data_IF_366095581210
#
_entry.id   IF_366095581210
#
_cell.length_a   1.000
_cell.length_b   1.000
_cell.length_c   1.000
_cell.angle_alpha   90.00
_cell.angle_beta   90.00
_cell.angle_gamma   90.00
#
_symmetry.space_group_name_H-M   'P 1'
#
loop_
_entity.id
_entity.type
_entity.pdbx_description
1 polymer ?
#
# COMPACT_ATOMS: atom_id res chain seq x y z
N UNK A 1 10.57 -45.79 40.41
CA UNK A 1 11.57 -44.89 39.80
C UNK A 1 13.16 -45.73 39.93
N UNK A 2 13.36 -45.83 38.46
CA UNK A 2 14.69 -46.18 37.66
C UNK A 2 14.97 -45.10 36.38
N UNK A 3 15.76 -44.54 36.42
CA UNK A 3 16.09 -43.39 35.68
C UNK A 3 16.63 -43.75 34.38
N UNK A 4 16.38 -44.64 33.52
CA UNK A 4 17.19 -44.46 32.15
C UNK A 4 16.20 -44.50 30.84
N UNK A 5 15.00 -44.39 31.11
CA UNK A 5 14.08 -44.12 29.93
C UNK A 5 13.84 -42.60 29.80
N UNK A 6 14.12 -41.83 30.43
CA UNK A 6 13.74 -40.29 30.17
C UNK A 6 15.48 -39.39 29.30
N UNK A 7 16.36 -40.20 29.32
CA UNK A 7 17.24 -40.09 28.50
C UNK A 7 17.25 -39.97 27.29
N UNK A 8 16.98 -41.20 26.79
CA UNK A 8 16.64 -41.88 25.44
C UNK A 8 15.82 -40.94 24.25
N UNK A 9 14.89 -39.97 24.88
CA UNK A 9 13.78 -39.48 24.26
C UNK A 9 14.57 -38.40 23.54
N UNK A 10 15.96 -37.46 25.10
CA UNK A 10 16.20 -36.07 24.21
C UNK A 10 17.28 -35.74 23.46
N UNK A 11 18.03 -37.30 22.95
CA UNK A 11 18.57 -37.43 22.09
C UNK A 11 18.46 -37.56 20.51
N UNK A 12 17.25 -37.68 20.17
CA UNK A 12 16.58 -37.67 18.77
C UNK A 12 16.27 -36.38 18.26
N UNK A 13 16.23 -35.15 18.76
CA UNK A 13 15.51 -34.09 19.11
C UNK A 13 16.42 -32.86 17.94
N UNK A 14 17.67 -33.30 18.50
CA UNK A 14 18.43 -32.25 18.12
C UNK A 14 19.68 -32.14 17.01
N UNK A 15 19.57 -32.58 15.84
CA UNK A 15 20.18 -32.99 14.96
C UNK A 15 19.16 -32.85 13.54
N UNK A 16 17.92 -31.99 13.47
CA UNK A 16 17.37 -31.58 12.36
C UNK A 16 17.38 -29.93 12.27
N UNK A 17 18.30 -29.23 12.81
CA UNK A 17 18.09 -27.76 13.15
C UNK A 17 19.12 -27.11 12.56
N UNK A 18 19.80 -27.80 11.09
CA UNK A 18 20.89 -26.89 10.66
C UNK A 18 20.29 -27.17 9.22
N UNK A 19 19.01 -26.58 9.13
CA UNK A 19 19.10 -26.03 7.73
C UNK A 19 19.70 -24.44 8.06
N UNK A 20 20.54 -24.82 7.17
CA UNK A 20 21.36 -23.41 6.53
C UNK A 20 20.37 -22.62 5.92
N UNK A 21 19.77 -21.56 6.62
CA UNK A 21 18.93 -20.58 5.66
C UNK A 21 20.31 -19.88 5.36
N UNK A 22 20.87 -20.32 4.11
CA UNK A 22 21.48 -19.51 2.80
C UNK A 22 20.07 -18.73 2.90
N UNK A 23 20.47 -17.59 3.68
CA UNK A 23 20.05 -16.05 3.09
C UNK A 23 20.01 -16.30 1.69
N UNK A 24 19.15 -16.45 1.17
CA UNK A 24 18.99 -16.02 -0.35
C UNK A 24 19.24 -15.03 -0.16
N UNK A 25 20.06 -14.23 -1.54
CA UNK A 25 20.29 -12.89 -1.12
C UNK A 25 19.12 -11.78 -1.72
N UNK A 26 18.64 -11.09 -0.45
CA UNK A 26 17.09 -10.90 -1.02
C UNK A 26 17.36 -9.85 -2.89
N UNK A 27 17.04 -11.05 -3.61
CA UNK A 27 16.68 -10.68 -4.96
C UNK A 27 16.17 -9.11 -4.95
N UNK A 28 17.59 -8.46 -5.22
CA UNK A 28 17.04 -6.91 -5.38
C UNK A 28 15.85 -6.69 -5.86
N UNK A 29 14.21 -6.04 -5.64
CA UNK A 29 13.41 -6.65 -6.39
C UNK A 29 13.42 -5.84 -6.70
N UNK A 30 13.28 -6.05 -8.71
CA UNK A 30 14.38 -5.13 -9.57
C UNK A 30 12.39 -4.48 -9.88
N UNK A 31 12.35 -4.04 -11.14
CA UNK A 31 11.61 -2.66 -11.43
C UNK A 31 10.31 -4.11 -11.62
N UNK A 32 10.45 -5.21 -12.50
CA UNK A 32 9.21 -5.84 -12.36
C UNK A 32 8.69 -6.19 -11.10
N UNK A 33 9.27 -6.57 -10.11
CA UNK A 33 8.40 -6.52 -8.53
C UNK A 33 7.87 -5.20 -8.30
N UNK A 34 8.63 -4.32 -8.26
CA UNK A 34 7.71 -2.81 -7.95
C UNK A 34 6.76 -2.89 -8.88
N UNK A 35 6.34 -2.79 -10.16
CA UNK A 35 5.78 -2.97 -11.20
C UNK A 35 4.30 -3.86 -10.40
N UNK A 36 4.41 -5.17 -10.02
CA UNK A 36 3.39 -5.98 -9.76
C UNK A 36 2.83 -5.22 -8.34
N UNK A 37 3.22 -4.52 -7.30
CA UNK A 37 3.05 -4.11 -6.17
C UNK A 37 2.09 -2.97 -6.85
N UNK A 38 2.67 -2.01 -7.13
CA UNK A 38 1.45 -1.15 -8.01
C UNK A 38 0.66 -1.60 -8.57
N UNK A 39 0.04 -2.35 -9.21
CA UNK A 39 -0.75 -2.76 -10.11
C UNK A 39 -1.65 -3.68 -9.23
N UNK A 40 -1.34 -4.17 -7.96
CA UNK A 40 -1.61 -4.55 -6.62
C UNK A 40 -2.48 -3.73 -5.89
N UNK A 41 -1.96 -2.44 -5.78
CA UNK A 41 -2.31 -1.27 -5.23
C UNK A 41 -3.69 -0.65 -6.02
N UNK A 42 -3.06 -0.57 -7.43
CA UNK A 42 -4.39 -0.03 -7.95
C UNK A 42 -5.41 -0.89 -8.12
N UNK A 43 -5.40 -2.29 -8.24
CA UNK A 43 -6.72 -3.14 -8.19
C UNK A 43 -7.20 -2.64 -6.93
N UNK A 44 -6.48 -2.80 -5.24
CA UNK A 44 -7.28 -2.54 -4.64
C UNK A 44 -7.89 -1.21 -4.03
N UNK A 45 -7.54 -0.60 -5.16
CA UNK A 45 -8.11 0.77 -4.83
C UNK A 45 -9.23 1.20 -5.53
N UNK A 46 -9.53 0.26 -6.46
CA UNK A 46 -10.32 0.17 -7.57
C UNK A 46 -11.48 -0.58 -6.98
N UNK A 47 -11.35 -1.43 -5.96
CA UNK A 47 -11.65 -2.32 -5.17
C UNK A 47 -12.59 -1.47 -3.90
N UNK A 48 -12.11 -0.93 -3.33
CA UNK A 48 -12.16 -0.20 -2.26
C UNK A 48 -13.21 1.15 -2.68
N UNK A 49 -12.87 1.56 -4.25
CA UNK A 49 -13.84 3.06 -4.65
C UNK A 49 -15.10 2.31 -4.86
N UNK A 50 -15.03 1.19 -5.54
CA UNK A 50 -16.30 0.16 -5.86
C UNK A 50 -17.20 0.43 -4.60
N UNK A 51 -16.66 -0.23 -3.17
CA UNK A 51 -17.18 -0.25 -1.71
C UNK A 51 -17.64 0.86 -1.54
N UNK A 52 -17.18 2.01 -1.53
CA UNK A 52 -17.60 3.62 -1.56
C UNK A 52 -18.64 3.87 -1.97
N UNK A 53 -18.30 4.01 -3.25
CA UNK A 53 -20.23 3.58 -4.32
C UNK A 53 -21.10 3.24 -4.04
N UNK A 54 -20.80 1.98 -3.57
CA UNK A 54 -22.26 1.15 -3.05
C UNK A 54 -22.46 1.30 -1.49
N UNK A 55 -21.61 2.01 -1.03
CA UNK A 55 -22.32 1.74 0.47
C UNK A 55 -23.26 2.26 0.77
N UNK A 56 -24.09 1.93 1.82
CA UNK A 56 -25.29 2.21 2.06
C UNK A 56 -25.56 2.33 3.54
N UNK A 57 -25.97 2.90 4.34
CA UNK A 57 -25.99 2.83 5.70
C UNK A 57 -27.13 1.50 6.27
N UNK A 58 -27.17 0.96 7.23
CA UNK A 58 -27.95 -0.52 7.57
C UNK A 58 -27.92 -1.56 6.85
N UNK A 59 -27.04 -1.45 5.85
CA UNK A 59 -26.75 -3.12 4.96
C UNK A 59 -25.58 -3.31 5.73
N UNK A 60 -25.22 -4.62 5.54
CA UNK A 60 -23.95 -5.31 6.22
C UNK A 60 -23.01 -4.64 5.75
N UNK A 61 -21.87 -4.02 6.29
CA UNK A 61 -20.61 -3.59 5.63
C UNK A 61 -20.11 -4.59 4.80
N UNK A 62 -19.90 -4.11 3.53
CA UNK A 62 -19.53 -4.89 2.01
C UNK A 62 -17.74 -4.68 2.06
N UNK A 63 -17.73 -5.41 3.85
CA UNK A 63 -15.70 -4.75 3.83
C UNK A 63 -15.22 -3.59 3.35
N UNK A 64 -16.01 -2.60 3.58
CA UNK A 64 -15.42 -1.42 3.15
C UNK A 64 -13.99 -0.90 3.83
N UNK A 65 -14.12 -1.80 5.13
CA UNK A 65 -12.84 -1.70 6.13
C UNK A 65 -11.71 -2.67 6.29
N UNK A 66 -12.13 -3.76 5.15
CA UNK A 66 -11.46 -4.89 4.98
C UNK A 66 -10.55 -3.82 3.80
N UNK A 67 -10.98 -3.47 2.65
CA UNK A 67 -10.71 -2.95 1.78
C UNK A 67 -9.83 -1.94 1.98
N UNK A 68 -10.10 -0.64 2.82
CA UNK A 68 -8.85 0.04 3.24
C UNK A 68 -7.99 -0.51 3.48
N UNK A 69 -7.95 -1.41 4.69
CA UNK A 69 -6.41 -2.59 5.21
C UNK A 69 -5.72 -3.12 3.60
N UNK A 70 -6.76 -3.91 2.82
CA UNK A 70 -6.19 -3.81 1.46
C UNK A 70 -4.89 -2.98 1.04
N UNK A 71 -5.77 -1.44 0.86
CA UNK A 71 -4.93 -0.97 0.09
C UNK A 71 -3.48 -0.16 0.83
N UNK A 72 -4.16 0.39 2.05
CA UNK A 72 -2.87 0.28 3.24
C UNK A 72 -2.11 -0.72 2.65
N UNK A 73 -2.06 -1.88 3.31
CA UNK A 73 -1.07 -2.79 3.13
C UNK A 73 -0.34 -3.07 1.82
N UNK A 74 -1.16 -2.94 0.34
CA UNK A 74 -0.61 -2.34 -0.41
C UNK A 74 0.64 -1.60 -0.91
N UNK A 75 0.19 -0.77 -0.33
CA UNK A 75 0.93 0.82 -0.47
C UNK A 75 2.46 0.43 0.57
N UNK A 76 1.93 -0.36 1.96
CA UNK A 76 3.21 -0.76 3.08
C UNK A 76 4.46 -2.01 1.99
N UNK A 77 3.71 -2.27 1.39
CA UNK A 77 4.22 -3.52 0.29
C UNK A 77 5.21 -2.89 -1.12
N UNK A 78 4.35 -1.59 -1.70
CA UNK A 78 4.98 -1.16 -2.91
C UNK A 78 6.36 -0.25 -2.57
N UNK A 79 5.81 -0.01 -1.16
CA UNK A 79 7.35 1.20 -0.56
C UNK A 79 8.16 0.52 -0.41
N UNK A 80 8.01 -1.10 0.43
CA UNK A 80 8.80 -1.84 1.01
C UNK A 80 10.00 -2.46 -0.66
N UNK A 81 8.89 -2.57 -1.47
CA UNK A 81 9.32 -3.13 -2.97
C UNK A 81 10.50 -2.10 -3.75
N UNK A 82 9.69 -0.58 -3.36
CA UNK A 82 11.14 0.35 -3.92
C UNK A 82 12.42 0.96 -3.00
N UNK A 83 12.00 0.56 -1.49
CA UNK A 83 13.26 0.77 -0.42
C UNK A 83 14.32 -0.28 -1.28
N UNK A 84 13.75 -1.19 -0.84
CA UNK A 84 14.77 -2.13 -1.28
C UNK A 84 15.63 -2.65 -2.92
N UNK A 85 15.12 -1.61 -3.62
CA UNK A 85 15.83 -1.86 -4.78
C UNK A 85 16.83 -0.90 -4.94
N UNK A 86 18.08 -1.12 -5.81
CA UNK A 86 18.79 -0.20 -6.02
C UNK A 86 18.18 1.12 -7.00
N UNK A 87 19.44 2.35 -6.65
CA UNK A 87 18.44 3.00 -7.82
C UNK A 87 18.45 2.46 -9.20
N UNK A 88 17.20 3.46 -9.59
CA UNK A 88 16.96 2.78 -11.04
C UNK A 88 17.82 2.66 -12.03
N UNK A 89 18.41 2.03 -13.42
CA UNK A 89 18.53 2.32 -14.58
C UNK A 89 17.98 3.08 -15.39
N UNK A 90 17.91 3.91 -16.13
CA UNK A 90 17.26 5.24 -17.02
C UNK A 90 15.97 4.35 -17.62
N UNK A 91 15.85 2.87 -18.19
CA UNK A 91 14.41 2.57 -19.11
C UNK A 91 14.09 2.26 -18.00
N UNK A 92 14.22 1.77 -16.44
CA UNK A 92 13.02 1.49 -14.87
C UNK A 92 12.64 2.89 -14.90
N UNK A 93 13.62 3.44 -14.46
CA UNK A 93 13.22 4.61 -13.87
C UNK A 93 12.08 5.19 -14.78
N UNK A 94 11.94 6.09 -16.02
CA UNK A 94 11.02 6.31 -17.03
C UNK A 94 9.72 5.25 -16.68
N UNK A 95 10.31 3.72 -16.48
CA UNK A 95 8.74 3.14 -16.56
C UNK A 95 8.17 3.05 -15.25
N UNK A 96 8.58 2.83 -14.17
CA UNK A 96 8.37 3.19 -12.77
C UNK A 96 7.40 4.35 -12.91
N UNK A 97 7.96 5.54 -13.03
CA UNK A 97 7.48 6.69 -12.74
C UNK A 97 5.99 7.01 -13.77
N UNK A 98 5.95 6.68 -15.17
CA UNK A 98 5.38 6.30 -15.66
C UNK A 98 3.90 5.17 -15.07
N UNK A 99 4.12 4.49 -14.34
CA UNK A 99 3.04 3.43 -14.06
C UNK A 99 2.80 4.08 -12.93
N UNK A 100 3.54 4.73 -11.79
CA UNK A 100 3.08 5.53 -10.48
C UNK A 100 1.95 6.49 -10.94
N UNK A 101 2.81 7.23 -12.38
CA UNK A 101 1.50 8.74 -12.66
C UNK A 101 0.23 8.16 -13.25
N UNK A 102 0.21 6.84 -13.53
CA UNK A 102 -1.36 6.30 -14.12
C UNK A 102 -2.28 5.96 -12.82
N UNK A 103 -1.12 5.85 -11.71
CA UNK A 103 -2.67 5.79 -10.43
C UNK A 103 -3.03 6.46 -10.01
N UNK A 104 -2.60 8.24 -10.40
CA UNK A 104 -3.52 9.38 -9.73
C UNK A 104 -4.82 9.54 -10.33
N UNK A 105 -4.79 9.12 -11.41
CA UNK A 105 -6.45 9.34 -11.73
C UNK A 105 -7.67 8.47 -10.78
N UNK A 106 -6.94 7.19 -10.72
CA UNK A 106 -7.88 6.20 -9.92
C UNK A 106 -7.62 6.87 -7.96
N UNK A 107 -6.99 7.58 -8.07
CA UNK A 107 -7.02 7.97 -6.49
C UNK A 107 -7.92 9.53 -6.29
N UNK A 108 -7.64 10.17 -7.60
CA UNK A 108 -8.83 11.44 -7.74
C UNK A 108 -10.00 10.73 -8.21
N UNK A 109 -10.46 9.73 -8.79
CA UNK A 109 -11.71 9.11 -8.82
C UNK A 109 -12.26 8.95 -7.20
N UNK A 110 -11.66 7.55 -6.33
CA UNK A 110 -11.99 7.08 -5.39
C UNK A 110 -12.31 8.76 -4.35
N UNK A 111 -11.38 9.54 -4.26
CA UNK A 111 -11.44 10.76 -3.32
C UNK A 111 -12.85 11.48 -3.73
N UNK A 112 -12.78 11.89 -4.66
CA UNK A 112 -13.91 12.44 -5.39
C UNK A 112 -15.24 11.31 -5.06
N UNK A 113 -15.13 10.58 -5.09
CA UNK A 113 -16.40 9.21 -4.66
C UNK A 113 -16.62 9.96 -3.29
N UNK A 114 -15.72 9.33 -2.31
CA UNK A 114 -15.71 9.94 -1.26
C UNK A 114 -16.20 10.86 -0.19
N UNK A 115 -16.11 12.11 -1.00
CA UNK A 115 -16.92 12.92 -0.72
C UNK A 115 -18.04 13.17 -0.99
N UNK A 116 -18.60 12.84 -2.43
CA UNK A 116 -20.11 11.83 -2.61
C UNK A 116 -20.82 11.42 -1.94
N UNK A 117 -20.05 10.28 -0.72
CA UNK A 117 -20.36 9.50 -0.17
C UNK A 117 -20.47 9.90 1.29
N UNK A 118 -20.14 11.39 1.76
CA UNK A 118 -20.41 11.64 3.01
C UNK A 118 -21.49 11.60 3.96
N UNK A 119 -22.45 12.54 3.38
CA UNK A 119 -24.03 12.00 3.76
C UNK A 119 -24.32 10.52 4.44
N UNK A 120 -24.06 9.74 3.70
CA UNK A 120 -24.34 8.12 4.45
C UNK A 120 -23.21 7.87 5.37
N UNK A 121 -21.81 8.05 5.01
CA UNK A 121 -21.31 8.37 6.07
C UNK A 121 -21.28 8.79 7.27
N UNK A 122 -21.89 9.72 7.37
CA UNK A 122 -22.58 11.00 8.73
C UNK A 122 -23.53 10.46 9.01
N UNK A 123 -24.58 9.50 8.04
CA UNK A 123 -25.80 9.05 9.05
C UNK A 123 -25.56 7.33 9.61
N UNK A 124 -24.65 6.70 9.15
CA UNK A 124 -23.73 5.71 9.66
C UNK A 124 -22.92 5.79 11.16
N UNK A 125 -22.69 7.26 11.30
CA UNK A 125 -21.67 7.92 12.37
C UNK A 125 -19.98 7.02 12.14
N UNK A 126 -19.72 7.06 10.91
CA UNK A 126 -18.29 6.12 10.59
C UNK A 126 -17.21 7.68 9.77
N UNK A 127 -17.80 8.98 9.85
CA UNK A 127 -17.32 9.75 9.04
C UNK A 127 -16.30 10.17 9.19
N UNK A 128 -15.79 10.51 10.65
CA UNK A 128 -14.83 10.73 11.31
C UNK A 128 -13.48 9.32 11.01
N UNK A 129 -14.10 8.70 11.06
CA UNK A 129 -13.13 7.33 10.34
C UNK A 129 -12.75 7.49 9.29
N UNK A 130 -13.98 7.95 8.20
CA UNK A 130 -13.15 7.75 6.96
C UNK A 130 -12.40 8.72 6.88
N UNK A 131 -12.55 9.97 7.99
CA UNK A 131 -11.49 11.02 7.52
C UNK A 131 -10.25 10.76 7.92
N UNK A 132 -9.86 10.00 8.80
CA UNK A 132 -8.56 9.50 9.71
C UNK A 132 -7.79 8.72 8.57
N UNK A 133 -8.56 8.08 8.05
CA UNK A 133 -8.25 6.63 6.81
C UNK A 133 -7.65 7.51 5.85
N UNK A 134 -8.38 9.18 5.56
CA UNK A 134 -7.71 9.32 4.13
C UNK A 134 -6.28 10.37 4.30
N UNK A 135 -6.65 10.64 5.78
CA UNK A 135 -5.39 10.79 6.49
C UNK A 135 -4.11 10.40 6.33
N UNK A 136 -4.68 9.06 6.71
CA UNK A 136 -3.74 7.88 6.78
C UNK A 136 -2.84 7.55 5.21
N UNK A 137 -3.86 7.64 4.57
CA UNK A 137 -3.55 6.98 3.06
C UNK A 137 -2.76 8.62 2.17
N UNK A 138 -2.69 9.30 2.48
CA UNK A 138 -2.12 11.00 1.83
C UNK A 138 -0.81 10.58 2.71
N UNK A 139 -0.23 10.66 3.92
CA UNK A 139 0.73 10.47 4.24
C UNK A 139 1.70 9.00 3.67
N UNK A 140 1.09 7.94 3.45
CA UNK A 140 1.66 6.98 2.83
C UNK A 140 1.99 6.84 1.52
N UNK A 141 0.73 8.08 0.70
CA UNK A 141 1.51 8.53 -0.98
C UNK A 141 2.14 9.05 -1.13
N UNK A 142 2.35 9.47 -0.03
CA UNK A 142 3.19 11.02 -0.15
C UNK A 142 4.99 10.00 0.72
N UNK A 143 4.74 9.17 1.22
CA UNK A 143 6.02 8.57 1.60
C UNK A 143 6.40 7.40 0.50
N UNK A 144 5.21 6.65 -0.27
CA UNK A 144 6.00 5.98 -1.40
C UNK A 144 6.19 7.25 -2.37
N UNK A 145 5.40 8.37 -2.31
CA UNK A 145 6.38 8.70 -3.80
C UNK A 145 8.00 9.89 -3.88
N UNK A 146 8.15 9.93 -2.33
CA UNK A 146 9.28 9.82 -2.10
C UNK A 146 10.27 8.90 -1.73
N UNK A 147 9.89 7.81 -1.60
CA UNK A 147 10.48 6.63 -1.99
C UNK A 147 11.15 6.45 -3.34
N UNK A 148 9.79 6.32 -4.17
CA UNK A 148 9.96 6.25 -5.68
C UNK A 148 10.84 7.86 -6.09
N UNK A 149 11.10 8.91 -5.57
CA UNK A 149 12.04 9.98 -6.01
C UNK A 149 13.68 9.69 -6.03
N UNK A 150 13.61 8.63 -4.33
CA UNK A 150 15.21 8.87 -4.45
C UNK A 150 15.77 8.09 -5.14
N UNK A 151 14.86 6.85 -5.88
CA UNK A 151 15.61 5.79 -6.94
C UNK A 151 15.67 6.32 -8.15
N UNK A 152 14.58 7.23 -8.80
CA UNK A 152 14.32 7.51 -10.06
C UNK A 152 15.75 8.79 -10.20
N UNK A 153 16.15 8.38 -12.22
CA UNK A 153 17.29 9.60 -12.43
C UNK A 153 16.22 10.64 -12.40
N UNK A 154 16.95 11.94 -12.34
CA UNK A 154 16.56 13.57 -12.09
C UNK A 154 15.72 13.78 -13.34
N UNK A 155 15.34 13.16 -14.25
CA UNK A 155 14.84 13.88 -15.61
C UNK A 155 13.09 13.00 -15.24
N UNK A 156 13.27 12.24 -14.87
CA UNK A 156 11.25 11.47 -14.64
C UNK A 156 11.46 11.90 -12.73
N UNK A 157 12.42 12.42 -11.99
CA UNK A 157 11.88 12.86 -10.66
C UNK A 157 10.87 14.11 -10.53
N UNK A 158 11.08 15.29 -11.80
CA UNK A 158 9.72 16.04 -11.46
C UNK A 158 8.50 15.92 -11.82
N UNK A 159 8.45 14.63 -12.82
CA UNK A 159 7.18 14.88 -13.01
C UNK A 159 6.21 13.95 -11.94
N UNK A 160 7.37 12.61 -11.12
CA UNK A 160 6.43 12.57 -9.79
C UNK A 160 6.54 13.42 -8.97
N UNK A 161 6.78 14.43 -8.41
CA UNK A 161 7.05 15.89 -7.24
C UNK A 161 5.54 16.64 -7.72
N UNK A 162 5.56 16.92 -9.37
CA UNK A 162 4.31 17.06 -9.78
C UNK A 162 2.87 16.68 -9.62
N UNK A 163 2.88 15.47 -10.15
CA UNK A 163 1.75 14.60 -9.94
C UNK A 163 1.59 13.98 -8.06
N UNK A 164 1.99 14.01 -7.57
CA UNK A 164 2.40 14.04 -5.92
C UNK A 164 1.53 15.24 -5.84
N UNK A 165 2.08 16.39 -6.29
CA UNK A 165 1.13 17.51 -5.63
C UNK A 165 0.28 18.07 -5.77
N UNK A 166 -0.42 17.23 -6.73
CA UNK A 166 -1.98 17.55 -7.39
C UNK A 166 -2.24 16.38 -6.51
N UNK A 167 -1.98 15.20 -6.15
CA UNK A 167 -2.53 14.50 -5.37
C UNK A 167 -2.99 15.09 -3.62
N UNK A 168 -1.70 15.60 -3.60
CA UNK A 168 -2.03 15.97 -2.31
C UNK A 168 -3.28 17.06 -1.75
N UNK A 169 -2.93 18.04 -2.96
CA UNK A 169 -3.98 18.93 -2.69
C UNK A 169 -5.84 18.44 -2.94
N UNK A 170 -5.62 17.15 -3.82
CA UNK A 170 -6.86 16.29 -4.00
C UNK A 170 -7.40 15.32 -2.42
N UNK A 171 -6.21 15.23 -1.61
CA UNK A 171 -6.33 14.82 -0.02
C UNK A 171 -6.90 15.59 0.62
N UNK A 172 -6.39 17.11 0.22
CA UNK A 172 -6.75 18.07 1.35
C UNK A 172 -7.91 19.17 1.30
N UNK A 173 -8.50 18.77 -0.10
CA UNK A 173 -10.11 19.16 -0.28
C UNK A 173 -10.97 18.23 0.02
N UNK A 174 -10.13 16.72 0.01
CA UNK A 174 -11.27 15.90 0.74
C UNK A 174 -11.52 15.63 2.46
N UNK A 175 -9.90 15.66 2.86
CA UNK A 175 -10.06 16.18 4.01
C UNK A 175 -11.05 17.33 4.85
N UNK A 176 -10.65 18.49 4.06
CA UNK A 176 -11.49 19.35 4.17
C UNK A 176 -12.83 19.52 3.88
N UNK A 177 -13.15 18.60 3.20
CA UNK A 177 -14.82 18.20 3.31
C UNK A 177 -15.74 17.51 4.16
N UNK A 178 -14.96 16.75 5.33
CA UNK A 178 -15.09 16.02 6.21
C UNK A 178 -15.51 17.26 7.96
N UNK A 179 -14.97 18.34 7.48
CA UNK A 179 -14.38 19.54 8.14
C UNK A 179 -15.75 20.06 8.18
#
# INVERSE_FOLDING_TARGET
MNLPTLITLLTTLTLHLTTITTATPLEARNAPGILKEFSLTGENLILLDKAVKLYEPKKEDQGLERKQTNVEVSLIKSMNAVHASPPFKKQESSLVSNVACKMQPVWVEYLHDVVVKRPEFEKAKIADRIQEHIRDLKERCHNLAVSIEEKLKPEDRETIVDREQQLDREFDRTIAAFD
#
